data_IF_599948963365
#
_entry.id   IF_599948963365
#
_cell.length_a   1.000
_cell.length_b   1.000
_cell.length_c   1.000
_cell.angle_alpha   90.00
_cell.angle_beta   90.00
_cell.angle_gamma   90.00
#
_symmetry.space_group_name_H-M   'P 1'
#
loop_
_entity.id
_entity.type
_entity.pdbx_description
1 polymer ?
#
# COMPACT_ATOMS: atom_id res chain seq x y z
N UNK A 1 -23.97 -5.86 -5.23
CA UNK A 1 -22.47 -5.39 -5.36
C UNK A 1 -22.58 -5.07 -3.19
N UNK A 2 -21.29 -5.28 -3.02
CA UNK A 2 -21.55 -4.78 -1.36
C UNK A 2 -20.52 -3.75 -1.04
N UNK A 3 -20.89 -2.87 -0.37
CA UNK A 3 -19.99 -1.42 -0.28
C UNK A 3 -19.44 -1.58 1.35
N UNK A 4 -18.13 -2.04 1.64
CA UNK A 4 -16.96 -1.44 2.92
C UNK A 4 -16.90 0.18 2.49
N UNK A 5 -17.96 1.24 3.04
CA UNK A 5 -17.02 2.73 3.25
C UNK A 5 -16.18 3.05 3.95
N UNK A 6 -15.35 3.62 3.44
CA UNK A 6 -14.16 4.20 4.82
C UNK A 6 -13.63 3.62 5.51
N UNK A 7 -12.52 1.92 5.01
CA UNK A 7 -12.63 1.42 6.46
C UNK A 7 -11.12 1.97 6.88
N UNK A 8 -11.48 1.69 8.42
CA UNK A 8 -10.38 2.36 8.79
C UNK A 8 -8.65 1.52 8.86
N UNK A 9 -7.91 2.26 8.41
CA UNK A 9 -6.41 1.59 8.38
C UNK A 9 -6.17 0.11 8.50
N UNK A 10 -6.38 -0.32 9.96
CA UNK A 10 -6.35 -1.77 10.44
C UNK A 10 -7.39 -2.75 10.40
N UNK A 11 -8.19 -2.03 9.56
CA UNK A 11 -9.23 -3.23 8.64
C UNK A 11 -8.57 -4.64 8.72
N UNK A 12 -8.76 -5.58 8.87
CA UNK A 12 -8.54 -6.83 8.61
C UNK A 12 -9.19 -7.58 7.64
N UNK A 13 -8.44 -7.46 6.72
CA UNK A 13 -8.89 -7.81 4.53
C UNK A 13 -9.64 -9.21 4.92
N UNK A 14 -8.60 -10.00 5.71
CA UNK A 14 -8.61 -11.65 6.37
C UNK A 14 -9.85 -12.21 6.13
N UNK A 15 -10.79 -11.42 7.01
CA UNK A 15 -11.97 -11.76 7.46
C UNK A 15 -12.78 -11.76 6.53
N UNK A 16 -12.69 -11.13 5.00
CA UNK A 16 -13.79 -10.90 4.01
C UNK A 16 -13.22 -12.05 3.13
N UNK A 17 -12.21 -13.23 2.82
CA UNK A 17 -11.76 -13.91 2.58
C UNK A 17 -12.65 -15.66 2.44
N UNK A 18 -13.16 -15.88 3.49
CA UNK A 18 -14.75 -16.89 3.23
C UNK A 18 -15.85 -16.68 2.57
N UNK A 19 -16.25 -15.11 2.91
CA UNK A 19 -17.55 -14.65 1.65
C UNK A 19 -16.79 -14.26 0.18
N UNK A 20 -15.36 -13.61 -0.36
CA UNK A 20 -15.16 -13.68 -1.32
C UNK A 20 -14.68 -14.95 -1.98
N UNK A 21 -14.43 -16.37 -1.20
CA UNK A 21 -14.51 -17.08 -1.85
C UNK A 21 -15.29 -18.51 -1.53
N UNK A 22 -16.41 -17.98 -1.54
CA UNK A 22 -17.41 -19.38 -1.40
C UNK A 22 -18.99 -18.49 -0.47
N UNK A 23 -19.67 -19.72 -0.04
CA UNK A 23 -21.34 -19.06 0.15
C UNK A 23 -20.78 -18.35 1.51
N UNK A 24 -22.17 -17.42 2.13
CA UNK A 24 -22.20 -16.85 2.77
C UNK A 24 -23.53 -16.68 3.68
N UNK A 25 -23.34 -17.52 4.93
CA UNK A 25 -23.93 -18.07 6.29
C UNK A 25 -23.59 -16.60 7.03
N UNK A 26 -25.27 -16.38 7.20
CA UNK A 26 -25.44 -15.32 7.71
C UNK A 26 -26.48 -15.61 8.79
N UNK A 27 -25.70 -15.45 10.46
CA UNK A 27 -26.65 -15.91 11.25
C UNK A 27 -27.53 -15.01 11.85
N UNK A 28 -28.68 -15.04 11.98
CA UNK A 28 -29.82 -14.38 12.51
C UNK A 28 -30.31 -14.59 14.11
N UNK A 29 -30.13 -13.63 14.42
CA UNK A 29 -30.31 -14.10 16.34
C UNK A 29 -31.84 -14.81 16.62
N UNK A 30 -31.87 -15.52 16.99
CA UNK A 30 -33.10 -16.42 17.42
C UNK A 30 -34.01 -17.66 16.17
N UNK A 31 -32.66 -17.24 14.93
CA UNK A 31 -33.50 -17.96 14.19
C UNK A 31 -32.21 -18.93 13.54
N UNK A 32 -32.75 -19.76 12.48
CA UNK A 32 -31.92 -20.34 11.73
C UNK A 32 -31.12 -20.33 11.04
N UNK A 33 -29.48 -19.67 10.83
CA UNK A 33 -28.88 -19.24 10.08
C UNK A 33 -29.52 -19.42 8.56
N UNK A 34 -28.97 -18.42 7.60
CA UNK A 34 -29.70 -18.18 6.06
C UNK A 34 -27.82 -18.52 5.50
N UNK A 35 -28.07 -18.87 4.40
CA UNK A 35 -27.16 -19.30 3.58
C UNK A 35 -27.47 -18.75 1.70
N UNK A 36 -26.56 -17.15 1.59
CA UNK A 36 -26.09 -17.18 0.97
C UNK A 36 -25.81 -17.69 -0.46
N UNK A 37 -25.86 -18.66 -1.32
CA UNK A 37 -25.02 -19.64 -2.15
C UNK A 37 -23.87 -18.49 -3.18
N UNK A 38 -23.25 -18.56 -3.10
CA UNK A 38 -21.43 -18.10 -4.23
C UNK A 38 -22.15 -17.52 -5.01
N UNK A 39 -23.06 -17.90 -6.11
CA UNK A 39 -23.28 -17.28 -7.56
C UNK A 39 -23.95 -15.85 -6.84
N UNK A 40 -25.05 -15.90 -5.93
CA UNK A 40 -25.71 -15.12 -5.67
C UNK A 40 -25.23 -14.05 -4.48
N UNK A 41 -23.64 -14.31 -4.36
CA UNK A 41 -22.74 -13.41 -3.17
C UNK A 41 -22.63 -12.17 -3.57
N UNK A 42 -22.35 -11.40 -3.19
CA UNK A 42 -22.21 -9.41 -4.09
C UNK A 42 -21.17 -9.64 -3.72
N UNK A 43 -20.12 -8.73 -5.06
CA UNK A 43 -18.76 -8.36 -5.04
C UNK A 43 -18.89 -7.16 -3.73
N UNK A 44 -17.74 -7.27 -3.62
CA UNK A 44 -17.20 -6.39 -2.44
C UNK A 44 -16.42 -5.26 -3.10
N UNK A 45 -16.98 -3.90 -3.03
CA UNK A 45 -16.44 -3.17 -2.92
C UNK A 45 -15.61 -2.17 -1.94
N UNK A 46 -14.56 -1.73 -1.20
CA UNK A 46 -13.96 -1.28 0.02
C UNK A 46 -13.10 0.47 -1.02
N UNK A 47 -13.80 1.14 0.05
CA UNK A 47 -12.77 2.91 -0.35
C UNK A 47 -12.41 2.50 1.34
N UNK A 48 -11.09 3.44 1.18
CA UNK A 48 -10.13 4.31 2.40
C UNK A 48 -9.40 4.88 1.82
N UNK A 49 -9.35 5.91 2.89
CA UNK A 49 -8.53 6.94 2.57
C UNK A 49 -6.72 6.34 2.91
N UNK A 50 -6.85 5.23 3.31
CA UNK A 50 -5.62 4.75 3.86
C UNK A 50 -4.73 3.70 2.91
N UNK A 51 -3.57 4.00 2.85
CA UNK A 51 -2.27 2.76 2.07
C UNK A 51 -2.98 1.77 2.45
N UNK A 52 -2.84 0.46 1.51
CA UNK A 52 -2.98 -0.68 1.35
C UNK A 52 -2.10 -1.47 1.51
N UNK A 53 -1.29 -1.97 2.55
CA UNK A 53 -0.25 -2.49 2.51
C UNK A 53 -0.42 -3.87 1.55
N UNK A 54 1.00 -4.02 0.95
CA UNK A 54 1.27 -4.93 -0.04
C UNK A 54 2.03 -5.55 0.36
N UNK A 55 2.17 -6.74 0.39
CA UNK A 55 2.81 -8.47 0.73
C UNK A 55 3.33 -9.13 -0.59
N UNK A 56 4.23 -9.12 -1.30
CA UNK A 56 4.53 -9.81 -2.58
C UNK A 56 4.47 -11.22 -2.00
N UNK A 57 4.99 -11.42 -1.15
CA UNK A 57 4.82 -13.38 -0.79
C UNK A 57 3.34 -13.70 -0.48
N UNK A 58 2.17 -12.61 -0.44
CA UNK A 58 0.93 -12.92 -0.04
C UNK A 58 0.61 -13.25 -1.32
N UNK A 59 0.42 -14.49 -1.98
CA UNK A 59 -0.16 -14.93 -3.66
C UNK A 59 -1.53 -15.19 -3.16
N UNK A 60 -2.20 -15.61 -2.07
CA UNK A 60 -3.63 -16.15 -1.93
C UNK A 60 -4.19 -14.38 -1.77
N UNK A 61 -3.35 -13.44 -0.92
CA UNK A 61 -4.26 -12.28 -0.65
C UNK A 61 -4.11 -11.35 -2.44
N UNK A 62 -2.65 -11.39 -2.81
CA UNK A 62 -2.91 -10.57 -4.56
C UNK A 62 -3.85 -11.25 -5.49
N UNK A 63 -3.89 -12.65 -5.80
CA UNK A 63 -4.72 -12.89 -6.32
C UNK A 63 -6.24 -12.34 -6.39
N UNK A 64 -6.59 -12.04 -5.09
CA UNK A 64 -8.28 -11.44 -4.63
C UNK A 64 -8.91 -10.34 -4.39
N UNK A 65 -7.72 -9.43 -4.60
CA UNK A 65 -7.93 -7.99 -4.64
C UNK A 65 -7.88 -7.20 -5.81
N UNK A 66 -8.75 -6.06 -5.98
CA UNK A 66 -7.93 -5.57 -7.23
C UNK A 66 -7.90 -4.02 -6.73
N UNK A 67 -7.24 -2.95 -6.45
CA UNK A 67 -7.20 -1.88 -6.11
C UNK A 67 -6.67 -0.64 -7.34
N UNK A 68 -7.51 0.45 -7.09
CA UNK A 68 -7.69 1.64 -7.78
C UNK A 68 -7.27 2.65 -7.09
N UNK A 69 -6.10 3.18 -7.17
CA UNK A 69 -5.33 4.22 -6.30
C UNK A 69 -6.22 5.91 -7.03
N UNK A 70 -6.66 6.43 -5.94
CA UNK A 70 -6.40 7.65 -6.84
C UNK A 70 -5.93 9.20 -6.03
N UNK A 71 -5.54 10.02 -7.24
CA UNK A 71 -4.13 10.61 -6.38
C UNK A 71 -5.51 11.69 -5.76
N UNK A 72 -4.25 12.70 -4.92
CA UNK A 72 -5.04 13.96 -4.53
C UNK A 72 -5.37 15.27 -5.63
N UNK A 73 -5.60 14.93 -6.76
CA UNK A 73 -6.00 15.62 -8.04
C UNK A 73 -6.76 16.58 -7.73
N UNK A 74 -8.05 15.93 -6.78
CA UNK A 74 -9.22 16.65 -6.29
C UNK A 74 -8.81 17.46 -5.33
N UNK A 75 -9.16 18.67 -4.83
CA UNK A 75 -8.63 19.79 -3.62
C UNK A 75 -9.35 21.05 -3.80
N UNK A 76 -9.25 21.23 -2.83
CA UNK A 76 -10.24 22.28 -2.02
C UNK A 76 -10.17 23.86 -2.67
N UNK A 77 -8.70 23.99 -3.79
CA UNK A 77 -8.47 25.43 -4.10
C UNK A 77 -8.94 25.44 -5.18
N UNK A 78 -8.90 24.72 -6.34
CA UNK A 78 -8.18 24.78 -7.77
C UNK A 78 -8.95 23.89 -8.33
N UNK A 79 -9.69 22.66 -8.07
CA UNK A 79 -9.88 21.72 -8.41
C UNK A 79 -10.86 20.34 -7.58
N UNK A 80 -11.92 21.59 -7.59
CA UNK A 80 -12.92 20.98 -7.63
C UNK A 80 -13.79 20.09 -8.47
N UNK A 81 -14.63 19.22 -8.82
CA UNK A 81 -15.03 18.25 -9.91
C UNK A 81 -16.33 19.75 -10.60
N UNK A 82 -16.75 20.73 -9.91
CA UNK A 82 -17.26 21.54 -10.71
C UNK A 82 -16.84 22.60 -11.01
N UNK A 83 -15.53 23.23 -10.88
CA UNK A 83 -15.00 24.08 -11.49
C UNK A 83 -13.76 23.38 -12.46
N UNK A 84 -13.41 22.13 -12.60
CA UNK A 84 -12.75 21.59 -13.37
C UNK A 84 -13.75 20.92 -14.65
N UNK A 85 -14.87 20.44 -14.66
CA UNK A 85 -15.71 20.34 -15.50
C UNK A 85 -16.97 21.64 -16.20
N UNK A 86 -16.81 22.22 -15.14
CA UNK A 86 -17.78 23.74 -15.33
C UNK A 86 -19.45 23.38 -15.18
N UNK A 87 -19.57 22.21 -14.54
CA UNK A 87 -20.92 21.65 -14.25
C UNK A 87 -20.91 20.55 -12.80
N UNK A 88 -22.18 20.03 -12.13
CA UNK A 88 -22.29 19.14 -10.94
C UNK A 88 -22.34 17.97 -11.75
N UNK A 89 -22.05 16.91 -11.52
CA UNK A 89 -21.96 15.90 -12.22
C UNK A 89 -23.42 15.50 -11.27
N UNK A 90 -23.85 14.89 -12.43
CA UNK A 90 -25.07 14.14 -12.40
C UNK A 90 -26.82 15.34 -12.01
N UNK A 91 -26.41 16.07 -11.90
CA UNK A 91 -26.94 17.08 -11.45
C UNK A 91 -27.47 18.11 -12.15
N UNK A 92 -26.17 18.50 -13.01
CA UNK A 92 -26.60 19.51 -14.14
C UNK A 92 -25.88 18.85 -15.03
N UNK A 93 -25.86 17.81 -15.55
CA UNK A 93 -26.11 17.26 -17.04
C UNK A 93 -27.51 17.14 -17.77
N UNK A 94 -26.82 17.51 -18.51
CA UNK A 94 -27.85 17.45 -19.94
C UNK A 94 -27.61 15.72 -20.68
N UNK A 95 -28.70 15.90 -21.86
CA UNK A 95 -29.10 14.85 -22.34
C UNK A 95 -27.64 14.37 -23.08
N UNK A 96 -26.70 15.39 -23.34
CA UNK A 96 -25.80 14.94 -24.35
C UNK A 96 -24.69 14.14 -23.04
N UNK A 97 -24.47 15.09 -21.55
CA UNK A 97 -23.70 14.35 -20.95
C UNK A 97 -24.31 13.20 -20.43
N UNK A 98 -25.29 12.99 -20.03
CA UNK A 98 -25.81 11.50 -19.97
C UNK A 98 -25.70 10.73 -20.94
N UNK A 99 -25.32 11.24 -22.40
CA UNK A 99 -25.61 9.94 -23.31
C UNK A 99 -24.16 9.56 -22.95
N UNK A 100 -22.97 10.36 -22.96
CA UNK A 100 -21.44 10.15 -23.19
C UNK A 100 -21.42 9.16 -21.62
N UNK A 101 -22.01 9.30 -20.49
CA UNK A 101 -22.01 8.51 -19.59
C UNK A 101 -22.10 6.87 -19.97
N UNK A 102 -23.53 6.44 -20.38
CA UNK A 102 -24.26 4.89 -20.81
C UNK A 102 -23.05 4.78 -21.73
N UNK A 103 -22.54 5.76 -22.70
CA UNK A 103 -21.25 4.82 -24.02
C UNK A 103 -20.41 4.81 -23.16
N UNK A 104 -19.46 5.58 -22.04
CA UNK A 104 -18.49 5.25 -21.33
C UNK A 104 -18.89 3.79 -20.57
N UNK A 105 -20.09 3.62 -20.05
CA UNK A 105 -20.35 2.54 -19.34
C UNK A 105 -20.60 1.01 -19.69
N UNK A 106 -21.31 1.39 -20.65
CA UNK A 106 -21.52 -0.02 -22.22
C UNK A 106 -19.97 -0.30 -22.41
N UNK A 107 -19.03 0.62 -23.04
CA UNK A 107 -17.29 0.71 -23.26
C UNK A 107 -16.77 -0.39 -22.23
N UNK A 108 -16.91 0.23 -20.80
CA UNK A 108 -16.57 -0.29 -19.77
C UNK A 108 -16.92 -1.61 -19.43
N UNK A 109 -17.93 -1.83 -19.79
CA UNK A 109 -19.04 -3.20 -19.78
C UNK A 109 -18.11 -4.76 -21.05
N UNK A 110 -18.61 -3.61 -21.94
CA UNK A 110 -17.33 -4.74 -23.34
C UNK A 110 -16.49 -4.92 -22.60
N UNK A 111 -15.38 -4.37 -22.69
CA UNK A 111 -14.22 -4.38 -21.78
C UNK A 111 -13.71 -5.27 -21.13
N UNK A 112 -14.81 -5.48 -20.05
CA UNK A 112 -15.13 -6.10 -18.95
C UNK A 112 -15.26 -7.57 -19.44
N UNK A 113 -16.11 -7.90 -20.09
CA UNK A 113 -16.21 -9.37 -20.62
C UNK A 113 -15.50 -9.69 -21.70
N UNK A 114 -15.33 -8.91 -22.58
CA UNK A 114 -13.70 -9.42 -23.31
C UNK A 114 -12.83 -9.35 -22.77
N UNK A 115 -12.09 -8.93 -21.89
CA UNK A 115 -10.65 -9.07 -21.09
C UNK A 115 -10.96 -9.76 -19.46
N UNK A 116 -12.09 -9.42 -18.87
CA UNK A 116 -12.02 -9.45 -17.58
C UNK A 116 -11.62 -8.37 -16.81
N UNK A 117 -11.30 -8.42 -15.50
CA UNK A 117 -11.35 -6.86 -14.59
C UNK A 117 -9.73 -6.89 -14.92
N UNK A 118 -9.58 -5.48 -16.22
CA UNK A 118 -7.88 -4.99 -16.07
C UNK A 118 -7.09 -4.85 -14.33
N UNK A 119 -6.05 -5.15 -14.22
CA UNK A 119 -5.35 -4.69 -12.93
C UNK A 119 -4.45 -4.06 -13.29
N UNK A 120 -4.02 -2.76 -12.42
CA UNK A 120 -3.46 -1.49 -12.33
C UNK A 120 -1.95 -2.37 -12.15
N UNK A 121 -1.02 -2.15 -13.18
CA UNK A 121 0.20 -2.33 -12.70
C UNK A 121 1.58 -0.99 -11.89
N UNK A 122 1.95 -0.99 -11.12
CA UNK A 122 2.75 0.11 -10.55
C UNK A 122 3.32 -0.64 -9.72
N UNK A 123 4.37 0.05 -8.87
CA UNK A 123 5.18 -0.01 -7.63
C UNK A 123 4.41 0.05 -6.91
N UNK A 124 4.19 -0.57 -5.57
CA UNK A 124 3.68 -1.09 -4.71
C UNK A 124 4.84 -0.26 -3.09
N UNK A 125 5.66 0.17 -3.33
CA UNK A 125 6.90 0.17 -2.73
C UNK A 125 6.13 1.91 -1.88
N UNK A 126 5.87 2.68 -2.64
CA UNK A 126 5.51 4.07 -2.09
C UNK A 126 4.11 3.77 -1.14
N UNK A 127 2.85 3.32 -1.85
CA UNK A 127 1.96 2.53 -0.69
C UNK A 127 2.24 1.77 0.35
N UNK A 128 3.37 0.90 0.19
CA UNK A 128 3.90 0.59 1.55
C UNK A 128 4.18 1.10 2.20
N UNK A 129 5.01 2.45 1.61
CA UNK A 129 5.88 3.28 2.86
C UNK A 129 4.76 3.94 3.44
N UNK A 130 4.08 4.97 2.51
CA UNK A 130 3.01 5.12 3.35
C UNK A 130 2.25 4.58 4.57
N UNK A 131 1.48 3.11 4.00
CA UNK A 131 0.83 2.54 5.13
C UNK A 131 1.75 2.16 6.35
N UNK A 132 3.23 2.32 6.05
CA UNK A 132 4.08 2.26 7.23
C UNK A 132 3.79 3.28 7.98
N UNK A 133 4.42 4.45 7.49
CA UNK A 133 4.32 5.95 7.97
C UNK A 133 3.29 6.68 8.08
N UNK A 134 2.55 6.06 8.24
CA UNK A 134 1.05 7.12 7.68
C UNK A 134 0.80 8.08 8.62
N UNK A 135 1.48 8.29 10.30
CA UNK A 135 1.51 9.29 10.91
C UNK A 135 2.75 10.03 11.05
N UNK A 136 3.08 11.25 11.17
CA UNK A 136 4.21 12.18 11.48
C UNK A 136 5.15 11.88 12.60
N UNK A 137 4.81 11.06 13.97
CA UNK A 137 5.39 10.87 15.16
C UNK A 137 6.09 9.23 14.92
N UNK A 138 5.42 8.67 13.69
CA UNK A 138 6.17 7.05 13.56
C UNK A 138 7.36 7.38 12.37
N UNK A 139 7.12 8.73 11.49
CA UNK A 139 7.98 8.78 10.63
C UNK A 139 9.35 9.68 10.82
N UNK A 140 8.93 10.55 12.31
CA UNK A 140 9.99 11.09 12.48
C UNK A 140 11.26 10.42 13.88
N UNK A 141 10.46 9.84 14.31
CA UNK A 141 11.02 8.35 15.53
C UNK A 141 11.91 7.61 14.52
N UNK A 142 11.33 7.37 13.42
CA UNK A 142 11.76 6.32 12.82
C UNK A 142 12.92 7.29 12.02
N UNK A 143 12.86 7.97 11.51
CA UNK A 143 14.15 9.52 11.27
C UNK A 143 15.00 9.48 11.95
N UNK A 144 15.08 9.84 13.18
CA UNK A 144 15.82 10.03 14.65
C UNK A 144 16.46 8.83 14.49
N UNK A 145 15.94 7.99 14.57
CA UNK A 145 16.88 6.86 15.12
C UNK A 145 17.71 6.54 14.03
N UNK A 146 16.90 6.73 12.46
CA UNK A 146 17.58 5.84 11.59
C UNK A 146 19.18 6.69 11.10
N UNK A 147 18.71 7.83 11.52
CA UNK A 147 20.22 9.20 11.43
C UNK A 147 21.46 8.92 12.17
N UNK A 148 21.12 8.61 13.52
CA UNK A 148 21.99 7.87 14.35
C UNK A 148 22.88 6.61 13.54
N UNK A 149 21.95 5.72 13.70
CA UNK A 149 22.10 4.16 13.07
C UNK A 149 23.40 4.26 11.75
N UNK A 150 22.84 5.62 10.90
CA UNK A 150 23.24 5.65 9.43
C UNK A 150 25.07 6.31 9.78
N UNK A 151 25.28 7.01 11.02
CA UNK A 151 26.73 6.69 11.50
C UNK A 151 27.47 5.75 11.61
N UNK A 152 26.66 4.84 11.63
CA UNK A 152 27.80 3.24 12.28
C UNK A 152 28.04 2.32 10.70
N UNK A 153 28.71 1.49 10.52
CA UNK A 153 29.39 0.62 9.43
C UNK A 153 28.17 -0.06 9.13
N UNK A 154 27.24 -0.72 10.27
CA UNK A 154 25.87 -1.69 9.88
C UNK A 154 25.19 -1.87 11.22
N UNK A 155 24.03 -2.29 10.58
CA UNK A 155 23.05 -1.96 12.11
C UNK A 155 22.53 -3.50 11.63
N UNK A 156 21.79 -3.93 13.04
CA UNK A 156 20.70 -5.15 13.39
C UNK A 156 19.32 -4.31 13.57
N UNK A 157 18.54 -5.28 13.48
CA UNK A 157 17.28 -4.86 14.21
C UNK A 157 16.85 -4.62 15.76
N UNK A 158 17.83 -5.32 16.39
CA UNK A 158 18.16 -4.99 17.82
C UNK A 158 18.77 -3.71 17.83
N UNK A 159 19.78 -3.38 17.65
CA UNK A 159 20.82 -2.46 17.41
C UNK A 159 19.60 -0.91 17.21
N UNK A 160 18.83 -0.99 16.31
CA UNK A 160 17.22 -0.25 16.45
C UNK A 160 16.43 0.00 17.44
N UNK A 161 16.19 -1.26 17.98
CA UNK A 161 15.10 -1.34 18.65
C UNK A 161 15.85 -0.50 20.12
N UNK A 162 17.27 -1.35 20.41
CA UNK A 162 17.91 -0.32 21.85
C UNK A 162 18.02 0.98 21.21
N UNK A 163 18.50 1.66 20.12
CA UNK A 163 18.38 3.62 20.02
C UNK A 163 17.00 3.94 20.29
N UNK A 164 15.59 3.16 19.64
CA UNK A 164 14.44 3.68 19.74
C UNK A 164 14.28 3.47 20.99
N UNK A 165 14.78 2.53 22.00
CA UNK A 165 14.28 2.86 23.73
C UNK A 165 15.03 4.09 24.28
N UNK A 166 15.70 4.64 23.51
CA UNK A 166 16.74 6.02 24.68
C UNK A 166 15.86 6.97 24.35
N UNK A 167 14.54 7.01 23.52
CA UNK A 167 13.53 8.13 23.40
C UNK A 167 12.56 7.39 24.59
N UNK A 168 12.29 8.76 25.66
CA UNK A 168 11.96 8.71 26.95
C UNK A 168 10.21 8.56 26.81
N UNK A 169 10.14 9.07 25.79
CA UNK A 169 8.70 8.84 24.87
C UNK A 169 7.71 7.49 24.54
N UNK A 170 8.88 6.77 24.20
CA UNK A 170 8.18 5.53 24.05
C UNK A 170 8.87 4.52 25.12
N UNK A 171 9.56 4.95 26.03
CA UNK A 171 9.94 3.78 27.07
C UNK A 171 9.02 3.03 27.47
N UNK A 172 7.71 3.13 27.95
CA UNK A 172 6.39 2.63 28.28
C UNK A 172 5.83 1.93 27.22
N UNK A 173 5.82 2.71 26.09
CA UNK A 173 4.90 1.99 24.74
C UNK A 173 5.77 2.13 23.41
N UNK A 174 6.05 1.54 23.40
CA UNK A 174 7.45 0.65 22.01
C UNK A 174 6.57 0.80 20.77
N UNK A 175 6.09 2.15 19.79
CA UNK A 175 6.02 2.23 18.37
C UNK A 175 6.32 1.25 17.46
N UNK A 176 7.98 0.76 17.50
CA UNK A 176 8.83 -0.03 16.53
C UNK A 176 9.07 -1.67 17.78
N UNK A 177 9.24 -2.55 17.15
CA UNK A 177 9.11 -3.77 17.87
C UNK A 177 9.92 -5.08 16.55
N UNK A 178 10.42 -6.12 16.94
CA UNK A 178 10.97 -7.01 16.32
C UNK A 178 10.05 -7.59 14.73
N UNK A 179 8.63 -7.90 15.02
CA UNK A 179 7.65 -7.90 14.19
C UNK A 179 7.35 -7.00 13.25
N UNK A 180 7.34 -5.58 13.77
CA UNK A 180 7.18 -4.69 12.64
C UNK A 180 8.27 -3.88 11.99
N UNK A 181 9.37 -3.59 12.70
CA UNK A 181 10.51 -3.04 12.24
C UNK A 181 11.25 -3.70 11.06
N UNK A 182 11.85 -4.32 10.68
CA UNK A 182 12.16 -5.29 9.60
C UNK A 182 11.37 -4.45 7.82
N UNK A 183 9.88 -4.55 7.87
CA UNK A 183 9.67 -3.85 6.87
C UNK A 183 9.81 -2.88 6.78
N UNK A 184 9.84 -2.17 8.02
CA UNK A 184 9.65 -0.41 7.92
C UNK A 184 10.74 0.18 7.44
N UNK A 185 12.01 -0.85 7.81
CA UNK A 185 13.47 -0.74 7.13
C UNK A 185 13.68 -0.34 5.83
N UNK A 186 13.25 -1.60 5.39
CA UNK A 186 12.92 -2.17 3.95
C UNK A 186 11.95 -1.32 2.94
N UNK A 187 11.10 -0.47 3.45
CA UNK A 187 10.64 0.30 2.75
C UNK A 187 10.99 1.87 2.95
N UNK A 188 11.49 2.15 3.58
CA UNK A 188 12.34 3.83 4.08
C UNK A 188 13.47 3.95 3.03
N UNK A 189 14.43 2.45 3.21
CA UNK A 189 15.63 2.25 2.44
C UNK A 189 15.47 2.40 0.69
N UNK A 190 14.73 1.48 0.55
CA UNK A 190 13.56 1.70 -0.88
C UNK A 190 13.45 3.15 -1.28
N UNK A 191 12.28 3.89 -0.73
CA UNK A 191 12.02 5.03 -1.03
C UNK A 191 12.87 5.89 -0.96
N UNK A 192 14.04 6.01 0.00
CA UNK A 192 14.94 7.11 0.13
C UNK A 192 16.11 6.61 -0.64
N UNK A 193 16.13 5.01 -1.05
CA UNK A 193 17.39 5.11 -2.40
C UNK A 193 18.98 4.95 -1.51
N UNK A 194 18.68 4.51 -0.52
CA UNK A 194 20.03 4.43 0.97
C UNK A 194 20.75 3.46 0.23
N UNK A 195 22.05 3.43 -0.30
CA UNK A 195 22.89 2.48 -0.83
C UNK A 195 23.23 1.41 0.84
N UNK A 196 22.75 0.49 0.01
CA UNK A 196 23.09 -0.86 1.20
C UNK A 196 23.39 -2.38 0.61
N UNK A 197 23.66 -3.30 1.90
CA UNK A 197 23.51 -5.07 1.50
C UNK A 197 23.06 -4.99 2.56
N UNK A 198 22.44 -6.31 2.11
CA UNK A 198 21.26 -6.84 3.62
C UNK A 198 21.97 -8.06 3.81
N UNK A 199 22.88 -8.99 4.83
CA UNK A 199 23.11 -10.53 4.91
C UNK A 199 22.32 -10.69 5.62
N UNK A 200 21.75 -12.22 5.08
CA UNK A 200 20.78 -12.83 5.40
C UNK A 200 21.17 -14.17 6.45
N UNK A 201 22.70 -14.02 6.35
CA UNK A 201 23.45 -15.01 7.49
C UNK A 201 23.45 -13.89 9.04
N UNK A 202 23.61 -12.80 8.89
CA UNK A 202 23.94 -12.24 9.99
C UNK A 202 22.70 -11.36 10.30
N UNK A 203 21.84 -11.08 9.74
CA UNK A 203 20.33 -10.31 9.81
C UNK A 203 20.69 -8.85 10.25
N UNK A 204 22.02 -8.48 9.10
CA UNK A 204 22.76 -7.11 9.15
C UNK A 204 22.69 -6.48 7.78
N UNK A 205 22.06 -5.11 8.13
CA UNK A 205 22.32 -4.18 7.01
C UNK A 205 23.95 -3.43 7.05
N UNK A 206 24.54 -3.66 5.84
CA UNK A 206 26.03 -2.51 5.75
C UNK A 206 25.86 -1.70 4.68
N UNK A 207 25.63 -0.41 5.48
CA UNK A 207 26.02 0.48 4.34
C UNK A 207 27.32 1.14 3.51
N UNK A 208 27.37 1.12 2.33
CA UNK A 208 28.42 1.45 1.35
C UNK A 208 28.93 2.37 1.53
N UNK A 209 30.66 2.29 1.81
CA UNK A 209 30.70 4.34 2.56
C UNK A 209 31.03 4.42 1.04
N UNK A 210 30.81 6.04 1.28
CA UNK A 210 31.08 7.19 -0.36
C UNK A 210 32.65 7.38 -0.18
N UNK A 211 32.84 6.16 -1.44
CA UNK A 211 34.96 6.67 -1.82
C UNK A 211 34.92 8.09 -1.81
N UNK A 212 35.03 9.15 -1.45
CA UNK A 212 35.35 10.59 -2.02
C UNK A 212 37.07 10.15 -2.22
N UNK A 213 37.15 9.96 -3.28
CA UNK A 213 38.17 10.44 -4.26
C UNK A 213 38.64 9.96 -5.35
N UNK A 214 38.85 10.76 -6.40
CA UNK A 214 39.70 11.14 -7.92
C UNK A 214 39.87 9.95 -8.85
N UNK A 215 39.03 10.36 -9.70
CA UNK A 215 39.30 10.08 -11.45
C UNK A 215 40.45 9.21 -11.72
N UNK A 216 39.76 7.70 -12.10
CA UNK A 216 40.18 7.17 -12.93
C UNK A 216 39.31 6.23 -13.93
N UNK A 217 39.23 6.11 -14.86
CA UNK A 217 38.68 6.13 -16.40
C UNK A 217 39.39 4.32 -16.02
N UNK A 218 38.61 3.63 -16.05
CA UNK A 218 38.73 2.20 -16.47
C UNK A 218 37.44 1.29 -17.28
N UNK A 219 37.45 1.41 -18.56
CA UNK A 219 35.87 1.08 -18.96
C UNK A 219 36.05 -1.13 -19.15
N UNK A 220 35.30 -1.35 -18.01
CA UNK A 220 35.06 -2.93 -18.40
C UNK A 220 33.35 -3.09 -18.90
N UNK A 221 33.47 -3.54 -19.70
CA UNK A 221 32.51 -4.40 -20.82
C UNK A 221 30.98 -5.02 -19.98
N UNK A 222 29.94 -5.03 -20.56
CA UNK A 222 28.78 -5.50 -20.58
C UNK A 222 28.96 -7.14 -19.88
N UNK A 223 28.27 -8.02 -19.00
CA UNK A 223 27.23 -8.78 -19.25
C UNK A 223 27.20 -9.17 -17.91
N UNK A 224 25.64 -10.07 -17.61
CA UNK A 224 24.97 -10.65 -16.17
C UNK A 224 24.55 -10.38 -15.37
N UNK A 225 23.05 -9.72 -15.68
CA UNK A 225 22.15 -9.80 -14.81
C UNK A 225 21.64 -11.29 -14.52
N UNK A 226 21.70 -12.04 -13.14
CA UNK A 226 21.03 -13.07 -12.91
C UNK A 226 19.35 -12.48 -12.21
N UNK A 227 18.50 -12.57 -12.91
CA UNK A 227 17.13 -12.87 -12.37
C UNK A 227 16.21 -11.64 -11.47
#
# INVERSE_FOLDING_TARGET
VYVLDDVPRNFDYNTLYTNITGDITAERKREHAVIIPFKDAPKFVITTNWAVRYEKEAVSTNRRFVEYKFTDFWNNDDKRPEDYFGNLFFDEWDNKEWQLFYQFFIDCAMQFITTGLKKTTYSKDEDNYQAYFYNDVILEEFQRVFTVIKTRSSFSVMEFLDEHKNNALFKYKPIFHHKNLKPRIAAYITKHEVDHIFSKSERRWYFKQVEESASNKVEVDNNDLPF
#
